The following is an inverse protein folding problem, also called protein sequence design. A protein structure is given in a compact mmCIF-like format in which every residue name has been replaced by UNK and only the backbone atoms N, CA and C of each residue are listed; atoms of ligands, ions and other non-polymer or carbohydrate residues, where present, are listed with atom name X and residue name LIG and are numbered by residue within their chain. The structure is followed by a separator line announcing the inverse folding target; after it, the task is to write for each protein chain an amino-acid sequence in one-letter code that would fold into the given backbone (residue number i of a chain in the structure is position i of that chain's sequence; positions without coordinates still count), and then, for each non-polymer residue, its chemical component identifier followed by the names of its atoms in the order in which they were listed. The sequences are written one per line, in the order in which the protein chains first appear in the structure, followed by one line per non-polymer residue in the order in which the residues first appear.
data_IF_080990555995
#
_entry.id   IF_080990555995
#
_cell.length_a   1.000
_cell.length_b   1.000
_cell.length_c   1.000
_cell.angle_alpha   90.00
_cell.angle_beta   90.00
_cell.angle_gamma   90.00
#
_symmetry.space_group_name_H-M   'P 1'
#
loop_
_entity.id
_entity.type
_entity.pdbx_description
1 polymer ?
#
# COMPACT_ATOMS: atom_id res chain seq x y z
N UNK A 1 34.92 32.76 0.57
CA UNK A 1 34.83 31.15 -0.45
C UNK A 1 33.30 31.24 -0.90
N UNK A 2 33.24 32.23 -1.98
CA UNK A 2 32.01 32.02 -2.38
C UNK A 2 31.77 30.86 -3.11
N UNK A 3 30.65 29.45 -3.05
CA UNK A 3 30.46 28.80 -3.95
C UNK A 3 29.92 28.85 -5.02
N UNK A 4 30.46 28.68 -6.05
CA UNK A 4 29.98 29.07 -7.63
C UNK A 4 28.73 27.72 -7.74
N UNK A 5 27.42 28.31 -7.78
CA UNK A 5 26.34 27.54 -7.61
C UNK A 5 26.31 27.28 -9.14
N UNK A 6 26.79 27.79 -9.91
CA UNK A 6 27.23 26.85 -11.73
C UNK A 6 27.46 25.88 -11.77
N UNK A 7 28.61 25.38 -11.21
CA UNK A 7 29.67 24.37 -11.22
C UNK A 7 28.57 23.26 -10.26
N UNK A 8 27.97 23.44 -9.34
CA UNK A 8 27.09 22.24 -9.15
C UNK A 8 25.67 22.19 -10.25
N UNK A 9 25.35 23.27 -11.35
CA UNK A 9 24.26 22.79 -11.76
C UNK A 9 24.33 22.06 -12.90
N UNK A 10 26.26 22.75 -13.50
CA UNK A 10 26.40 22.05 -14.70
C UNK A 10 26.46 20.11 -14.03
N UNK A 11 27.44 20.14 -12.74
CA UNK A 11 27.53 18.51 -12.51
C UNK A 11 26.05 18.19 -12.01
N UNK A 12 24.96 18.35 -11.76
CA UNK A 12 24.13 17.86 -11.65
C UNK A 12 23.26 17.84 -13.38
N UNK A 13 23.42 18.85 -14.40
CA UNK A 13 22.79 18.42 -15.40
C UNK A 13 23.66 17.01 -16.03
N UNK A 14 24.83 16.96 -15.89
CA UNK A 14 26.29 15.88 -16.93
C UNK A 14 25.12 14.42 -16.03
N UNK A 15 24.90 14.76 -14.62
CA UNK A 15 24.31 13.38 -14.10
C UNK A 15 22.77 13.08 -14.32
N UNK A 16 22.11 13.85 -14.93
CA UNK A 16 20.61 14.12 -15.10
C UNK A 16 20.76 13.53 -16.94
N UNK A 17 21.30 13.71 -17.70
CA UNK A 17 21.51 13.61 -19.31
C UNK A 17 21.91 11.78 -19.47
N UNK A 18 22.75 11.44 -18.05
CA UNK A 18 23.72 10.00 -18.17
C UNK A 18 22.63 8.94 -17.72
N UNK A 19 21.63 9.69 -16.44
CA UNK A 19 20.63 8.71 -16.06
C UNK A 19 19.79 8.60 -17.37
N UNK A 20 19.03 9.68 -17.91
CA UNK A 20 18.90 9.60 -18.98
C UNK A 20 19.20 8.30 -20.35
N UNK A 21 20.01 8.39 -20.43
CA UNK A 21 20.77 7.69 -21.58
C UNK A 21 20.80 6.44 -21.08
N UNK A 22 20.85 5.71 -19.62
CA UNK A 22 21.03 4.83 -19.17
C UNK A 22 19.73 4.01 -19.33
N UNK A 23 18.54 5.10 -18.99
CA UNK A 23 17.39 4.66 -18.89
C UNK A 23 16.89 4.49 -20.42
N UNK A 24 16.72 4.96 -21.32
CA UNK A 24 16.75 5.02 -22.75
C UNK A 24 17.34 3.61 -23.43
N UNK A 25 18.64 3.50 -22.99
CA UNK A 25 19.13 2.36 -23.70
C UNK A 25 18.33 0.71 -22.77
N UNK A 26 17.97 1.04 -21.84
CA UNK A 26 17.48 -0.21 -20.85
C UNK A 26 15.92 -0.70 -21.38
N UNK A 27 15.65 0.76 -21.68
CA UNK A 27 14.05 0.20 -22.29
C UNK A 27 13.71 -0.09 -23.93
N UNK A 28 14.55 0.55 -24.41
CA UNK A 28 14.48 0.27 -25.86
C UNK A 28 14.98 -1.09 -26.13
N UNK A 29 15.69 -1.99 -25.01
CA UNK A 29 16.07 -3.59 -25.21
C UNK A 29 14.83 -3.95 -24.22
N UNK A 30 13.96 -3.81 -23.26
CA UNK A 30 12.88 -4.26 -23.03
C UNK A 30 11.60 -4.19 -23.57
N UNK A 31 11.48 -2.69 -24.74
CA UNK A 31 10.67 -2.62 -25.42
C UNK A 31 10.58 -4.19 -26.87
N UNK A 32 11.82 -4.32 -27.00
CA UNK A 32 12.01 -4.64 -28.21
C UNK A 32 11.72 -6.61 -27.98
N UNK A 33 11.79 -6.91 -26.30
CA UNK A 33 11.18 -8.12 -26.39
C UNK A 33 9.64 -8.34 -26.16
N UNK A 34 9.08 -7.14 -25.77
CA UNK A 34 7.80 -7.33 -25.21
C UNK A 34 6.84 -7.11 -26.55
N UNK A 35 6.81 -7.39 -27.65
CA UNK A 35 6.02 -7.33 -29.01
C UNK A 35 4.47 -6.85 -28.55
N UNK A 36 4.72 -5.40 -28.22
CA UNK A 36 3.80 -4.33 -27.54
C UNK A 36 2.98 -3.79 -28.80
N UNK A 37 1.77 -4.00 -28.72
CA UNK A 37 1.11 -3.27 -29.82
C UNK A 37 1.66 -1.37 -30.31
N UNK A 38 1.66 -1.22 -31.12
CA UNK A 38 2.05 0.21 -31.70
C UNK A 38 1.24 1.59 -30.95
N UNK A 39 0.05 1.41 -31.00
CA UNK A 39 -0.72 2.43 -30.10
C UNK A 39 -0.23 2.23 -28.52
N UNK A 40 0.85 1.37 -27.70
CA UNK A 40 1.25 1.85 -26.84
C UNK A 40 2.46 2.90 -26.21
N UNK A 41 2.81 2.56 -27.90
CA UNK A 41 4.34 3.11 -27.99
C UNK A 41 4.18 4.99 -27.94
N UNK A 42 3.32 5.30 -28.42
CA UNK A 42 2.69 5.95 -28.72
C UNK A 42 2.39 7.31 -27.48
N UNK A 43 1.97 6.69 -26.41
CA UNK A 43 1.60 7.18 -25.28
C UNK A 43 2.63 7.15 -24.32
N UNK A 44 3.38 6.59 -24.59
CA UNK A 44 4.95 6.49 -23.59
C UNK A 44 5.76 7.60 -24.25
N UNK A 45 5.65 8.09 -25.36
CA UNK A 45 6.48 9.41 -25.93
C UNK A 45 5.66 10.86 -25.68
N UNK A 46 4.91 11.20 -24.53
CA UNK A 46 4.40 11.96 -23.51
C UNK A 46 5.18 12.35 -22.54
N UNK A 47 5.76 13.34 -22.73
CA UNK A 47 6.33 14.02 -21.49
C UNK A 47 6.09 14.30 -20.11
N UNK A 48 4.86 14.01 -20.26
CA UNK A 48 3.86 14.01 -18.68
C UNK A 48 3.71 12.91 -18.65
N UNK A 49 3.46 11.96 -19.57
CA UNK A 49 3.59 10.38 -18.54
C UNK A 49 5.21 9.62 -18.37
N UNK A 50 5.78 10.35 -18.53
CA UNK A 50 7.25 9.57 -18.40
C UNK A 50 7.65 10.07 -16.82
N UNK A 51 7.07 11.06 -15.97
CA UNK A 51 7.67 11.44 -14.50
C UNK A 51 6.82 10.20 -13.73
N UNK A 52 5.73 9.75 -14.21
CA UNK A 52 5.23 9.07 -13.26
C UNK A 52 5.31 7.76 -13.61
N UNK A 53 5.65 7.36 -14.48
CA UNK A 53 6.16 6.12 -15.22
C UNK A 53 7.67 5.74 -14.46
N UNK A 54 8.48 6.82 -14.50
CA UNK A 54 9.98 6.76 -14.14
C UNK A 54 9.88 6.24 -12.52
N UNK A 55 8.92 7.04 -11.72
CA UNK A 55 8.69 6.44 -9.97
C UNK A 55 8.29 5.02 -9.88
N UNK A 56 7.43 4.00 -10.62
CA UNK A 56 7.16 3.16 -10.32
C UNK A 56 7.82 1.91 -11.17
N UNK A 57 8.62 2.56 -11.74
CA UNK A 57 9.54 1.46 -12.35
C UNK A 57 10.77 1.31 -11.69
N UNK A 58 11.80 2.47 -10.57
CA UNK A 58 12.47 2.21 -9.92
C UNK A 58 12.02 1.22 -8.46
N UNK A 59 10.54 1.62 -8.37
CA UNK A 59 10.38 0.90 -7.18
C UNK A 59 10.06 -1.10 -7.16
N UNK A 60 9.49 -1.00 -8.76
CA UNK A 60 9.53 -2.70 -9.52
C UNK A 60 10.85 -3.20 -9.47
N UNK A 61 12.16 -2.12 -9.98
CA UNK A 61 13.40 -3.23 -10.25
C UNK A 61 13.95 -3.16 -8.67
N UNK A 62 13.73 -2.51 -7.82
CA UNK A 62 14.49 -2.39 -6.03
C UNK A 62 13.62 -4.01 -5.50
N UNK A 63 12.38 -4.30 -6.03
CA UNK A 63 12.10 -6.01 -5.34
C UNK A 63 12.11 -6.91 -6.10
N UNK A 64 13.04 -6.63 -7.92
CA UNK A 64 13.12 -7.71 -8.67
C UNK A 64 14.28 -7.93 -7.89
N UNK A 65 15.76 -6.50 -7.68
CA UNK A 65 16.79 -6.81 -7.10
C UNK A 65 16.63 -7.56 -5.49
N UNK A 66 16.23 -7.29 -4.87
CA UNK A 66 15.87 -8.00 -3.35
C UNK A 66 15.90 -9.65 -3.92
N UNK A 67 14.07 -9.75 -4.63
CA UNK A 67 14.24 -11.08 -5.35
C UNK A 67 14.80 -12.10 -5.75
N UNK A 68 16.13 -11.58 -6.50
CA UNK A 68 16.93 -12.26 -7.00
C UNK A 68 18.06 -13.16 -6.46
N UNK A 69 18.20 -13.29 -5.31
CA UNK A 69 19.16 -14.01 -4.54
C UNK A 69 18.76 -15.53 -4.61
N UNK A 70 17.82 -16.19 -5.10
CA UNK A 70 16.95 -17.30 -4.81
C UNK A 70 16.65 -17.75 -6.06
N UNK A 71 17.45 -17.90 -6.88
CA UNK A 71 17.38 -18.54 -8.43
C UNK A 71 18.42 -18.68 -9.02
N UNK A 72 19.44 -19.90 -8.74
CA UNK A 72 20.19 -20.17 -9.73
C UNK A 72 20.12 -22.06 -9.50
N UNK A 73 19.20 -22.03 -10.74
CA UNK A 73 19.38 -23.46 -11.26
C UNK A 73 20.20 -23.40 -12.44
N UNK A 74 21.50 -24.14 -11.96
CA UNK A 74 22.38 -24.32 -13.08
C UNK A 74 22.59 -25.84 -12.92
N UNK A 75 22.20 -26.12 -14.58
CA UNK A 75 22.14 -27.71 -14.86
C UNK A 75 23.07 -27.09 -16.02
N UNK A 76 24.17 -28.92 -16.17
CA UNK A 76 24.98 -29.14 -17.22
C UNK A 76 26.37 -28.86 -17.10
N UNK A 77 27.62 -29.89 -16.46
CA UNK A 77 27.70 -31.03 -17.30
C UNK A 77 29.18 -31.55 -16.71
N UNK A 78 29.21 -32.47 -16.30
CA UNK A 78 30.15 -33.93 -16.99
C UNK A 78 30.82 -34.46 -15.63
N UNK A 79 30.38 -35.62 -15.62
CA UNK A 79 31.28 -36.94 -14.95
C UNK A 79 31.90 -36.65 -14.09
N UNK A 80 31.49 -37.35 -12.81
CA UNK A 80 33.06 -38.56 -12.44
C UNK A 80 31.75 -39.13 -10.84
N UNK A 81 31.97 -40.40 -10.88
CA UNK A 81 31.53 -41.41 -10.07
C UNK A 81 31.32 -41.39 -8.48
N UNK A 82 30.52 -41.53 -8.04
CA UNK A 82 30.45 -41.97 -6.58
C UNK A 82 29.14 -41.75 -6.02
N UNK A 83 28.32 -43.25 -5.41
CA UNK A 83 27.67 -44.17 -4.40
C UNK A 83 26.80 -42.94 -3.79
N UNK A 84 25.43 -43.59 -3.92
CA UNK A 84 24.30 -43.58 -2.75
C UNK A 84 24.07 -42.65 -1.31
N UNK A 85 23.49 -42.11 -1.58
CA UNK A 85 22.22 -41.87 -0.52
C UNK A 85 21.19 -40.62 -0.57
N UNK A 86 19.81 -41.00 -1.32
CA UNK A 86 18.73 -40.19 -1.67
C UNK A 86 17.75 -39.88 -0.23
N UNK A 87 18.24 -39.40 0.51
CA UNK A 87 17.05 -38.74 1.71
C UNK A 87 16.14 -37.69 1.32
N UNK A 88 14.67 -37.93 0.81
CA UNK A 88 14.03 -37.26 0.15
C UNK A 88 13.48 -36.28 1.58
N UNK A 89 13.47 -34.84 1.29
CA UNK A 89 13.01 -33.75 2.07
C UNK A 89 11.61 -33.74 1.68
N UNK A 90 10.89 -34.27 2.74
CA UNK A 90 8.82 -34.07 3.21
C UNK A 90 8.82 -32.95 2.69
N UNK A 91 8.03 -32.08 1.97
CA UNK A 91 7.75 -31.28 1.39
C UNK A 91 7.04 -30.57 2.59
N UNK A 92 7.02 -29.60 4.00
CA UNK A 92 6.02 -29.66 4.78
C UNK A 92 4.59 -29.01 4.65
N UNK A 93 3.40 -30.25 5.11
CA UNK A 93 2.04 -29.01 4.14
C UNK A 93 1.44 -27.99 5.40
N UNK A 94 1.23 -26.99 4.75
CA UNK A 94 0.66 -25.54 5.55
C UNK A 94 -0.26 -26.10 6.73
N UNK A 95 -0.36 -25.49 7.60
CA UNK A 95 -1.71 -26.21 8.65
C UNK A 95 -2.31 -25.31 7.96
N UNK A 96 -3.67 -25.75 8.26
CA UNK A 96 -4.59 -24.60 7.90
C UNK A 96 -5.06 -24.26 9.24
N UNK A 97 -5.41 -22.86 9.25
CA UNK A 97 -6.00 -22.35 10.49
C UNK A 97 -6.84 -22.64 11.06
N UNK A 98 -7.08 -22.94 12.41
CA UNK A 98 -8.33 -23.56 12.89
C UNK A 98 -9.35 -21.71 12.96
N UNK A 99 -10.60 -22.46 13.43
CA UNK A 99 -12.23 -21.09 13.09
C UNK A 99 -11.47 -19.91 14.30
N UNK A 100 -10.97 -20.23 15.53
CA UNK A 100 -9.79 -19.47 16.40
C UNK A 100 -8.97 -18.74 15.60
N UNK A 101 -8.27 -19.33 15.16
CA UNK A 101 -7.05 -18.72 14.50
C UNK A 101 -7.50 -17.77 13.25
N UNK A 102 -8.26 -18.22 12.77
CA UNK A 102 -9.08 -17.29 11.34
C UNK A 102 -9.70 -15.69 12.31
N UNK A 103 -10.55 -16.38 13.45
CA UNK A 103 -11.37 -15.30 14.40
C UNK A 103 -9.76 -13.94 14.37
N UNK A 104 -9.02 -14.41 15.30
CA UNK A 104 -8.44 -13.44 15.73
C UNK A 104 -7.91 -12.69 14.26
N UNK A 105 -7.38 -13.25 13.37
CA UNK A 105 -6.94 -12.44 12.20
C UNK A 105 -7.50 -11.74 11.29
N UNK A 106 -9.07 -12.34 11.87
CA UNK A 106 -9.67 -11.41 11.16
C UNK A 106 -9.99 -9.99 12.44
N UNK A 107 -9.96 -10.05 13.20
CA UNK A 107 -10.26 -8.79 14.20
C UNK A 107 -8.72 -7.87 13.87
N UNK A 108 -7.52 -8.59 13.86
CA UNK A 108 -6.45 -7.92 13.30
C UNK A 108 -6.60 -7.10 12.36
N UNK A 109 -6.88 -7.91 10.96
CA UNK A 109 -6.93 -7.22 9.91
C UNK A 109 -8.08 -5.81 9.90
N UNK A 110 -8.84 -6.28 11.01
CA UNK A 110 -10.25 -4.96 10.62
C UNK A 110 -9.44 -3.85 11.28
N UNK A 111 -8.55 -3.85 12.69
CA UNK A 111 -7.96 -2.92 13.19
C UNK A 111 -7.23 -2.17 12.29
N UNK A 112 -5.99 -3.30 12.30
CA UNK A 112 -4.86 -2.96 11.14
C UNK A 112 -5.46 -1.87 9.91
N UNK A 113 -6.91 -2.23 9.17
CA UNK A 113 -7.17 -1.30 8.30
C UNK A 113 -7.80 -0.01 8.91
N UNK A 114 -8.67 0.08 10.10
CA UNK A 114 -9.10 1.50 10.92
C UNK A 114 -7.51 2.14 11.11
N UNK A 115 -6.75 1.35 11.63
CA UNK A 115 -5.66 2.62 11.99
C UNK A 115 -5.01 2.59 10.85
N UNK A 116 -4.28 2.27 9.80
CA UNK A 116 -3.72 2.42 8.99
C UNK A 116 -4.24 3.35 7.80
N UNK A 117 -5.48 3.98 7.66
CA UNK A 117 -6.07 4.21 6.74
C UNK A 117 -7.43 5.13 7.45
N UNK A 118 -8.15 4.64 7.91
CA UNK A 118 -9.08 5.45 8.47
C UNK A 118 -9.13 6.61 9.99
N UNK A 119 -8.15 6.11 10.32
CA UNK A 119 -7.78 7.27 11.44
C UNK A 119 -7.34 8.52 11.11
N UNK A 120 -6.26 8.29 10.06
CA UNK A 120 -5.31 9.29 9.69
C UNK A 120 -6.15 10.41 8.66
N UNK A 121 -7.27 9.39 8.06
CA UNK A 121 -8.11 10.00 7.37
C UNK A 121 -9.19 10.79 8.35
N UNK A 122 -9.30 10.77 9.40
CA UNK A 122 -10.68 11.22 10.22
C UNK A 122 -9.30 12.36 10.74
N UNK A 123 -8.04 12.22 11.35
CA UNK A 123 -7.66 12.62 11.45
C UNK A 123 -7.35 14.01 10.18
N UNK A 124 -6.91 14.37 9.45
CA UNK A 124 -6.72 14.94 8.23
C UNK A 124 -8.02 15.90 7.81
N UNK A 125 -9.33 14.56 8.10
CA UNK A 125 -11.05 15.64 7.77
C UNK A 125 -10.64 16.82 9.03
N UNK A 126 -10.71 16.39 10.28
CA UNK A 126 -10.21 17.25 11.32
C UNK A 126 -9.79 18.60 11.29
N UNK A 127 -8.26 18.54 10.91
CA UNK A 127 -7.37 18.90 10.48
C UNK A 127 -7.88 20.34 9.22
N UNK A 128 -8.30 19.45 8.24
CA UNK A 128 -9.22 20.19 7.07
C UNK A 128 -10.18 21.06 7.33
N UNK A 129 -11.15 20.78 8.55
CA UNK A 129 -12.42 21.39 8.67
C UNK A 129 -12.03 23.02 10.30
N UNK A 130 -10.80 22.24 10.63
CA UNK A 130 -10.34 23.51 11.70
C UNK A 130 -9.76 24.97 10.73
N UNK A 131 -9.35 24.56 9.41
CA UNK A 131 -8.12 25.26 8.75
C UNK A 131 -9.24 26.03 7.60
N UNK A 132 -10.22 25.51 7.55
CA UNK A 132 -11.29 25.63 5.82
C UNK A 132 -10.72 25.45 5.42
N UNK A 133 -9.70 24.49 5.05
CA UNK A 133 -8.99 23.86 3.62
C UNK A 133 -9.08 23.02 3.05
N UNK A 134 -9.57 22.52 1.54
CA UNK A 134 -9.19 21.44 1.60
C UNK A 134 -10.97 21.08 1.12
N UNK A 135 -11.61 22.11 1.35
CA UNK A 135 -13.54 21.97 0.49
C UNK A 135 -13.80 22.86 -0.25
N UNK A 136 -14.58 22.37 -1.19
CA UNK A 136 -14.93 23.53 -2.32
C UNK A 136 -16.07 23.89 -1.49
N UNK A 137 -17.10 23.45 -1.09
CA UNK A 137 -18.34 23.86 -0.48
C UNK A 137 -18.69 23.23 1.28
N UNK A 138 -19.51 23.59 1.37
CA UNK A 138 -20.22 22.85 3.02
C UNK A 138 -20.93 21.35 2.43
N UNK A 139 -21.14 20.98 1.21
CA UNK A 139 -21.64 19.90 0.68
C UNK A 139 -20.37 18.39 0.46
N UNK A 140 -19.13 19.06 0.32
CA UNK A 140 -18.43 18.36 0.35
C UNK A 140 -17.62 17.77 1.77
N UNK A 141 -17.71 19.01 2.93
CA UNK A 141 -17.31 18.21 4.38
C UNK A 141 -18.82 17.45 4.28
N UNK A 142 -20.15 17.69 4.61
CA UNK A 142 -21.13 16.76 4.93
C UNK A 142 -20.88 15.36 4.28
N UNK A 143 -20.60 15.28 2.76
CA UNK A 143 -20.04 13.84 2.31
C UNK A 143 -18.86 13.26 3.14
N UNK A 144 -17.82 14.13 3.06
CA UNK A 144 -16.89 13.14 3.92
C UNK A 144 -17.22 12.83 5.41
N UNK A 145 -17.67 13.83 5.95
CA UNK A 145 -18.34 13.04 7.41
C UNK A 145 -19.13 11.94 6.91
N UNK A 146 -20.45 11.67 5.90
CA UNK A 146 -21.04 10.87 5.79
C UNK A 146 -19.99 9.45 5.80
N UNK A 147 -19.04 9.97 4.52
CA UNK A 147 -18.31 8.61 4.43
C UNK A 147 -17.62 7.97 5.33
N UNK A 148 -16.50 8.77 6.54
CA UNK A 148 -16.20 8.20 7.24
C UNK A 148 -17.05 7.16 8.32
N UNK A 149 -18.21 8.01 8.72
CA UNK A 149 -19.01 7.56 9.29
C UNK A 149 -19.89 6.20 9.06
N UNK A 150 -19.73 5.81 7.26
CA UNK A 150 -19.91 4.64 6.50
C UNK A 150 -19.36 3.63 6.95
N UNK A 151 -17.94 4.11 6.65
CA UNK A 151 -16.51 3.13 6.57
C UNK A 151 -16.34 2.88 8.36
N UNK A 152 -16.62 3.43 8.96
CA UNK A 152 -16.43 2.77 10.71
C UNK A 152 -17.60 1.92 10.52
N UNK A 153 -18.83 2.22 10.48
CA UNK A 153 -20.51 1.22 10.57
C UNK A 153 -19.75 0.10 10.09
N UNK A 154 -18.91 0.44 9.04
CA UNK A 154 -19.01 -0.99 8.34
C UNK A 154 -18.10 -1.65 8.51
N UNK A 155 -16.33 -2.01 9.11
CA UNK A 155 -15.55 -2.33 10.20
C UNK A 155 -16.43 -2.63 11.69
N UNK A 156 -17.60 -1.77 12.15
CA UNK A 156 -17.67 -2.24 13.48
C UNK A 156 -19.36 -3.64 12.81
N UNK A 157 -19.59 -3.47 12.22
CA UNK A 157 -20.59 -4.77 11.40
C UNK A 157 -19.54 -6.05 11.31
N UNK A 158 -18.73 -5.98 11.04
CA UNK A 158 -17.46 -6.77 10.55
C UNK A 158 -17.30 -7.79 11.86
N UNK A 159 -17.01 -6.54 12.97
CA UNK A 159 -16.08 -6.88 14.00
C UNK A 159 -17.55 -7.96 15.05
N UNK A 160 -18.64 -7.19 14.86
CA UNK A 160 -20.35 -7.89 15.70
C UNK A 160 -20.07 -9.60 15.07
N UNK A 161 -19.89 -9.74 13.91
CA UNK A 161 -19.94 -10.75 12.95
C UNK A 161 -19.05 -11.95 13.54
N UNK A 162 -17.74 -11.88 14.24
CA UNK A 162 -16.96 -12.71 14.30
C UNK A 162 -17.46 -13.47 16.24
N UNK A 163 -17.41 -14.54 15.40
CA UNK A 163 -17.74 -15.84 16.80
C UNK A 163 -16.62 -15.65 17.30
N UNK A 164 -16.83 -16.12 18.96
CA UNK A 164 -15.57 -15.99 20.14
C UNK A 164 -15.29 -17.41 20.24
N UNK A 165 -16.26 -18.68 20.38
CA UNK A 165 -16.29 -19.92 20.26
C UNK A 165 -16.16 -20.46 22.00
N UNK A 166 -16.54 -19.14 22.86
CA UNK A 166 -15.98 -19.32 24.24
C UNK A 166 -14.60 -19.15 24.79
N UNK A 167 -13.76 -19.13 23.59
CA UNK A 167 -12.39 -17.93 23.48
C UNK A 167 -12.91 -16.46 24.53
N UNK A 168 -11.80 -16.16 25.66
CA UNK A 168 -12.24 -15.37 26.29
C UNK A 168 -11.06 -14.27 26.08
N UNK A 169 -10.01 -14.40 25.57
CA UNK A 169 -9.27 -13.58 25.00
C UNK A 169 -9.16 -13.18 23.34
N UNK A 170 -10.15 -13.69 22.85
CA UNK A 170 -10.89 -13.45 21.71
C UNK A 170 -11.51 -12.24 21.99
N UNK A 171 -12.84 -12.54 22.89
CA UNK A 171 -13.63 -11.84 23.58
C UNK A 171 -13.29 -10.56 23.60
N UNK A 172 -12.26 -10.68 24.71
CA UNK A 172 -11.47 -9.28 25.04
C UNK A 172 -11.12 -8.77 24.14
N UNK A 173 -10.14 -8.98 22.92
CA UNK A 173 -9.48 -8.20 21.97
C UNK A 173 -10.38 -7.62 21.04
N UNK A 174 -11.87 -9.04 20.75
CA UNK A 174 -12.88 -8.19 19.87
C UNK A 174 -13.62 -6.58 20.47
N UNK A 175 -14.08 -7.02 21.75
CA UNK A 175 -14.29 -6.14 22.92
C UNK A 175 -13.61 -4.68 22.56
N UNK A 176 -12.37 -4.51 22.81
CA UNK A 176 -11.31 -3.64 22.83
C UNK A 176 -11.10 -2.80 21.49
N UNK A 177 -11.88 -3.61 20.54
CA UNK A 177 -11.44 -3.41 18.87
C UNK A 177 -13.02 -2.65 19.01
N UNK A 178 -14.19 -2.60 18.95
CA UNK A 178 -15.32 -2.58 19.13
C UNK A 178 -15.09 -0.99 20.15
N UNK A 179 -14.38 -0.97 20.99
CA UNK A 179 -15.12 0.03 21.61
C UNK A 179 -13.78 1.49 20.75
N UNK A 180 -12.44 0.61 20.41
CA UNK A 180 -12.03 1.67 20.18
C UNK A 180 -12.51 2.33 18.86
N UNK A 181 -13.22 1.50 17.78
CA UNK A 181 -14.26 2.18 16.67
C UNK A 181 -15.58 3.22 17.10
N UNK A 182 -15.47 2.49 18.05
CA UNK A 182 -17.26 3.86 18.77
C UNK A 182 -16.19 5.02 19.05
N UNK A 183 -14.94 5.11 20.05
CA UNK A 183 -14.43 6.36 19.98
C UNK A 183 -14.39 6.62 18.99
N UNK A 184 -14.17 6.56 17.68
CA UNK A 184 -13.94 7.15 16.29
C UNK A 184 -15.25 7.71 15.89
N UNK A 185 -16.37 7.22 16.04
CA UNK A 185 -17.64 7.33 16.10
C UNK A 185 -18.00 8.55 16.72
N UNK A 186 -17.69 8.41 17.83
CA UNK A 186 -17.83 9.53 18.98
C UNK A 186 -17.45 10.56 18.56
N UNK A 187 -15.49 11.09 18.27
CA UNK A 187 -15.03 11.93 17.76
C UNK A 187 -15.47 12.79 16.16
N UNK A 188 -16.19 11.65 15.24
CA UNK A 188 -16.72 12.33 14.52
C UNK A 188 -17.97 13.08 14.74
N UNK A 189 -18.70 12.23 15.56
CA UNK A 189 -19.83 13.10 15.60
C UNK A 189 -20.24 14.65 16.41
N UNK A 190 -18.81 14.18 17.42
CA UNK A 190 -18.64 15.77 17.65
C UNK A 190 -18.15 16.83 16.71
N UNK A 191 -16.88 16.31 15.78
CA UNK A 191 -16.91 17.43 14.27
C UNK A 191 -18.33 17.71 13.78
N UNK A 192 -19.11 16.39 13.63
CA UNK A 192 -20.69 17.13 13.19
C UNK A 192 -21.20 18.45 14.08
N UNK A 193 -21.20 17.86 15.05
CA UNK A 193 -21.67 18.83 16.12
C UNK A 193 -20.98 20.67 15.82
N UNK A 194 -19.97 20.30 16.12
CA UNK A 194 -19.08 21.82 15.89
C UNK A 194 -19.03 22.92 14.82
N UNK A 195 -19.66 21.87 14.02
CA UNK A 195 -18.98 22.41 12.38
C UNK A 195 -20.06 22.72 11.59
N UNK A 196 -21.25 22.17 12.57
CA UNK A 196 -22.42 22.59 11.94
C UNK A 196 -22.82 21.18 10.58
N UNK A 197 -22.56 20.19 10.30
CA UNK A 197 -22.26 19.18 9.22
C UNK A 197 -23.57 18.43 8.87
N UNK A 198 -24.78 19.42 9.28
CA UNK A 198 -26.09 19.13 8.68
C UNK A 198 -26.07 19.46 7.51
N UNK A 199 -26.67 18.33 6.58
CA UNK A 199 -26.94 18.48 5.32
C UNK A 199 -28.32 20.01 5.36
N UNK A 200 -28.29 21.47 5.40
CA UNK A 200 -29.59 22.15 5.08
C UNK A 200 -30.44 21.11 3.73
N UNK A 201 -31.81 20.57 4.23
CA UNK A 201 -32.83 20.25 3.32
C UNK A 201 -33.34 21.92 3.19
#
# INVERSE_FOLDING_TARGET
MAIDLNSLRDSLAVSQDSIEQFLLNNCKSVIKSLNLSPNFIHQLSNPIVLSSVSTTLLVSTFLILRGSIYSEDGKLSSDSDSASDKKKKKKKKKKKLTPVGKNKLLIFNIMKNVEDRIVPGINEFELNLEKNENFKNEEEKTYTYLYYEELLLKELMKLDGVETYDNEDLRLERKKSIKFIQSLHKKIDKLKLEYNLNGKS
#
